data_IF_839671874203
#
_entry.id   IF_839671874203
#
_cell.length_a   1.000
_cell.length_b   1.000
_cell.length_c   1.000
_cell.angle_alpha   90.00
_cell.angle_beta   90.00
_cell.angle_gamma   90.00
#
_symmetry.space_group_name_H-M   'P 1'
#
loop_
_entity.id
_entity.type
_entity.pdbx_description
1 polymer ?
#
# COMPACT_ATOMS: atom_id res chain seq x y z
N UNK A 1 30.29 -18.12 -11.85
CA UNK A 1 29.62 -17.38 -10.61
C UNK A 1 28.77 -16.40 -11.81
N UNK A 2 27.77 -16.19 -11.78
CA UNK A 2 27.46 -15.59 -12.92
C UNK A 2 26.88 -14.51 -12.06
N UNK A 3 26.95 -13.07 -12.92
CA UNK A 3 27.10 -11.82 -11.95
C UNK A 3 25.69 -11.33 -11.87
N UNK A 4 25.32 -11.28 -10.74
CA UNK A 4 24.07 -10.65 -10.03
C UNK A 4 23.85 -9.77 -10.29
N UNK A 5 22.27 -9.40 -11.20
CA UNK A 5 21.32 -8.75 -12.10
C UNK A 5 21.84 -6.96 -11.30
N UNK A 6 22.00 -7.11 -9.86
CA UNK A 6 22.09 -5.80 -9.84
C UNK A 6 23.73 -4.94 -10.02
N UNK A 7 24.44 -6.07 -10.00
CA UNK A 7 25.57 -5.71 -10.49
C UNK A 7 25.80 -5.19 -12.17
N UNK A 8 24.74 -6.23 -12.92
CA UNK A 8 24.72 -6.04 -14.00
C UNK A 8 23.92 -4.56 -14.52
N UNK A 9 22.94 -4.34 -13.39
CA UNK A 9 22.15 -2.84 -13.55
C UNK A 9 23.17 -1.81 -13.56
N UNK A 10 23.84 -1.87 -12.41
CA UNK A 10 24.89 -0.74 -12.31
C UNK A 10 25.86 -0.14 -13.05
N UNK A 11 26.25 -1.35 -13.83
CA UNK A 11 27.47 -1.21 -15.43
C UNK A 11 26.17 -0.66 -16.40
N UNK A 12 25.29 -1.03 -16.44
CA UNK A 12 24.36 -0.39 -17.78
C UNK A 12 24.26 0.82 -17.22
N UNK A 13 23.90 1.15 -16.06
CA UNK A 13 23.54 2.33 -15.63
C UNK A 13 24.79 3.36 -15.92
N UNK A 14 25.68 3.35 -16.10
CA UNK A 14 26.66 3.79 -16.58
C UNK A 14 27.01 3.92 -17.80
N UNK A 15 26.92 3.12 -19.12
CA UNK A 15 27.01 2.96 -20.80
C UNK A 15 26.11 3.30 -21.05
N UNK A 16 24.24 3.06 -20.61
CA UNK A 16 23.30 3.61 -21.49
C UNK A 16 22.18 3.31 -20.13
N UNK A 17 21.98 4.88 -19.62
CA UNK A 17 20.64 4.62 -18.97
C UNK A 17 19.16 4.18 -19.36
N UNK A 18 19.09 4.52 -20.60
CA UNK A 18 17.88 3.65 -21.11
C UNK A 18 17.51 2.33 -21.22
N UNK A 19 18.70 1.81 -21.64
CA UNK A 19 18.75 0.25 -21.47
C UNK A 19 18.62 0.03 -19.80
N UNK A 20 19.03 0.52 -18.96
CA UNK A 20 18.92 0.37 -17.47
C UNK A 20 17.97 0.59 -17.15
N UNK A 21 16.84 1.49 -17.53
CA UNK A 21 15.36 1.43 -17.00
C UNK A 21 14.33 0.59 -17.74
N UNK A 22 15.10 -0.06 -19.01
CA UNK A 22 14.27 -0.99 -19.84
C UNK A 22 14.63 -2.39 -18.67
N UNK A 23 15.93 -2.59 -18.40
CA UNK A 23 15.89 -3.93 -17.49
C UNK A 23 15.21 -3.57 -15.89
N UNK A 24 15.07 -2.63 -15.87
CA UNK A 24 13.95 -2.52 -14.46
C UNK A 24 12.69 -2.66 -14.73
N UNK A 25 12.09 -2.24 -15.88
CA UNK A 25 11.03 -3.05 -16.10
C UNK A 25 10.42 -4.63 -16.57
N UNK A 26 11.68 -5.05 -16.77
CA UNK A 26 11.61 -6.41 -16.82
C UNK A 26 11.71 -7.05 -15.81
N UNK A 27 12.68 -6.72 -14.28
CA UNK A 27 13.02 -7.06 -13.46
C UNK A 27 11.78 -7.19 -12.12
N UNK A 28 10.93 -6.04 -12.56
CA UNK A 28 10.19 -5.22 -11.93
C UNK A 28 8.59 -6.21 -12.21
N UNK A 29 8.54 -6.49 -13.69
CA UNK A 29 7.20 -7.55 -14.13
C UNK A 29 7.46 -8.72 -13.41
N UNK A 30 8.52 -9.20 -13.76
CA UNK A 30 9.01 -10.84 -12.99
C UNK A 30 8.95 -11.02 -11.84
N UNK A 31 9.76 -9.89 -11.06
CA UNK A 31 8.72 -9.98 -9.60
C UNK A 31 7.60 -10.39 -8.85
N UNK A 32 6.58 -9.45 -9.91
CA UNK A 32 5.01 -9.59 -9.76
C UNK A 32 4.94 -10.90 -10.21
N UNK A 33 5.39 -11.61 -11.56
CA UNK A 33 4.87 -12.52 -11.68
C UNK A 33 5.19 -13.97 -11.18
N UNK A 34 6.33 -13.81 -10.30
CA UNK A 34 6.85 -14.91 -9.27
C UNK A 34 5.95 -14.78 -8.44
N UNK A 35 5.56 -13.80 -7.95
CA UNK A 35 4.44 -13.61 -6.91
C UNK A 35 2.70 -13.87 -7.23
N UNK A 36 2.78 -14.10 -8.27
CA UNK A 36 1.14 -15.01 -8.54
C UNK A 36 0.12 -13.35 -8.32
N UNK A 37 0.68 -12.10 -8.62
CA UNK A 37 -0.15 -11.01 -8.32
C UNK A 37 -1.25 -10.59 -9.42
N UNK A 38 -2.63 -10.63 -9.32
CA UNK A 38 -3.49 -9.98 -9.96
C UNK A 38 -3.25 -9.12 -11.29
N UNK A 39 -4.23 -8.96 -11.89
CA UNK A 39 -4.63 -7.98 -12.88
C UNK A 39 -3.99 -7.11 -13.15
N UNK A 40 -5.26 -6.55 -11.54
CA UNK A 40 -5.31 -4.90 -11.31
C UNK A 40 -3.59 -4.94 -10.52
N UNK A 41 -3.04 -5.39 -9.62
CA UNK A 41 -1.77 -5.58 -9.41
C UNK A 41 -0.63 -5.21 -10.45
N UNK A 42 -1.19 -6.12 -11.96
CA UNK A 42 0.22 -5.94 -12.90
C UNK A 42 -0.18 -4.32 -13.71
N UNK A 43 -1.44 -4.42 -13.56
CA UNK A 43 -1.71 -2.62 -14.32
C UNK A 43 -1.10 -1.58 -13.16
N UNK A 44 -1.00 -1.85 -12.36
CA UNK A 44 -0.97 -1.25 -11.28
C UNK A 44 0.72 -0.57 -11.44
N UNK A 45 1.58 -1.85 -11.63
CA UNK A 45 3.11 -1.98 -11.88
C UNK A 45 3.40 -1.01 -12.99
N UNK A 46 2.44 -1.00 -13.82
CA UNK A 46 2.76 -0.64 -15.37
C UNK A 46 2.28 0.63 -15.29
N UNK A 47 1.38 1.33 -14.68
CA UNK A 47 1.06 2.46 -14.20
C UNK A 47 1.81 3.05 -13.57
N UNK A 48 2.32 2.63 -13.18
CA UNK A 48 3.61 2.97 -12.39
C UNK A 48 4.50 3.61 -12.74
N UNK A 49 4.96 2.40 -13.31
CA UNK A 49 6.23 2.65 -14.46
C UNK A 49 5.95 3.32 -15.51
N UNK A 50 5.02 3.44 -16.04
CA UNK A 50 4.85 4.25 -17.62
C UNK A 50 4.37 5.91 -16.83
N UNK A 51 4.46 6.00 -15.83
CA UNK A 51 3.93 7.23 -15.53
C UNK A 51 3.13 8.30 -15.88
N UNK A 52 1.74 7.08 -16.38
CA UNK A 52 0.43 7.50 -17.21
C UNK A 52 -0.60 6.15 -16.43
N UNK A 53 -1.68 6.58 -17.01
CA UNK A 53 -3.01 5.90 -17.11
C UNK A 53 -2.78 4.28 -17.84
N UNK A 54 -2.73 3.33 -17.20
CA UNK A 54 -2.81 1.57 -17.85
C UNK A 54 -4.53 1.33 -17.60
N UNK A 55 -4.76 0.52 -18.83
CA UNK A 55 -5.83 0.01 -18.94
C UNK A 55 -5.56 -1.71 -19.47
N UNK A 56 -6.71 -2.07 -19.17
CA UNK A 56 -7.14 -3.71 -19.89
C UNK A 56 -8.43 -3.82 -19.79
N UNK A 57 -8.68 -4.36 -21.40
CA UNK A 57 -10.00 -4.93 -21.55
C UNK A 57 -9.91 -6.28 -21.98
N UNK A 58 -10.49 -7.18 -21.45
CA UNK A 58 -10.46 -8.87 -21.18
C UNK A 58 -12.42 -9.11 -21.60
N UNK A 59 -12.91 -9.18 -22.76
CA UNK A 59 -14.12 -9.18 -22.74
C UNK A 59 -15.15 -8.10 -22.87
N UNK A 60 -15.81 -8.05 -21.77
CA UNK A 60 -16.65 -7.10 -21.18
C UNK A 60 -16.10 -6.79 -20.28
N UNK A 61 -14.93 -6.91 -19.42
CA UNK A 61 -14.19 -6.45 -17.98
C UNK A 61 -13.12 -5.01 -18.75
N UNK A 62 -13.22 -4.19 -17.90
CA UNK A 62 -12.08 -2.92 -18.19
C UNK A 62 -11.61 -2.70 -17.12
N UNK A 63 -10.42 -2.77 -17.09
CA UNK A 63 -9.45 -2.57 -15.26
C UNK A 63 -8.75 -0.89 -16.30
N UNK A 64 -8.54 -0.01 -15.16
CA UNK A 64 -7.74 1.04 -15.59
C UNK A 64 -7.51 1.53 -14.54
N UNK A 65 -5.95 1.70 -14.61
CA UNK A 65 -5.45 2.35 -13.32
C UNK A 65 -4.55 3.55 -13.07
N UNK A 66 -4.11 4.60 -12.87
CA UNK A 66 -4.06 6.06 -12.87
C UNK A 66 -2.30 5.46 -12.39
N UNK A 67 -1.45 6.51 -12.94
CA UNK A 67 0.07 6.48 -12.55
C UNK A 67 0.20 6.66 -11.02
N UNK A 68 -0.56 7.09 -10.07
CA UNK A 68 -0.58 6.93 -9.05
C UNK A 68 -1.06 6.16 -8.39
N UNK A 69 -0.61 4.90 -9.30
CA UNK A 69 -1.41 3.42 -8.81
C UNK A 69 -3.04 2.93 -8.73
N UNK A 70 -3.92 4.49 -8.85
CA UNK A 70 -5.11 4.18 -7.86
C UNK A 70 -6.04 3.76 -9.28
N UNK A 71 -7.04 2.72 -9.19
CA UNK A 71 -8.02 2.27 -9.76
C UNK A 71 -9.01 3.28 -10.04
N UNK A 72 -9.19 3.52 -11.34
CA UNK A 72 -10.63 4.60 -11.78
C UNK A 72 -11.49 3.54 -12.60
N UNK A 73 -12.78 4.60 -12.67
CA UNK A 73 -13.39 4.11 -14.05
C UNK A 73 -13.36 3.67 -15.04
N UNK A 74 -13.76 2.35 -15.69
CA UNK A 74 -13.62 1.91 -16.92
C UNK A 74 -14.29 3.14 -18.08
N UNK A 75 -13.37 2.91 -18.83
CA UNK A 75 -13.56 4.11 -20.19
C UNK A 75 -12.71 2.78 -21.38
N UNK A 76 -14.01 2.77 -22.38
CA UNK A 76 -13.03 2.29 -23.80
C UNK A 76 -11.79 3.58 -24.11
N UNK A 77 -10.75 2.57 -24.40
CA UNK A 77 -9.47 2.94 -25.40
C UNK A 77 -10.45 4.02 -25.92
N UNK A 78 -9.03 5.09 -26.63
CA UNK A 78 -8.71 5.57 -27.55
C UNK A 78 -8.22 5.05 -28.35
N UNK A 79 -8.45 5.18 -29.61
CA UNK A 79 -7.47 4.56 -31.00
C UNK A 79 -6.14 5.50 -31.11
N UNK A 80 -6.11 6.16 -30.33
CA UNK A 80 -4.87 7.53 -30.54
C UNK A 80 -3.78 6.78 -29.58
N UNK A 81 -3.97 5.82 -28.43
CA UNK A 81 -3.09 5.54 -27.21
C UNK A 81 -2.27 4.23 -27.49
N UNK A 82 -1.02 4.02 -27.18
CA UNK A 82 -0.44 3.04 -27.75
C UNK A 82 -1.12 1.94 -27.05
N UNK A 83 -1.56 0.21 -27.64
CA UNK A 83 -2.27 -0.39 -27.64
C UNK A 83 -1.56 -1.87 -27.66
N UNK A 84 -1.46 -2.57 -26.96
CA UNK A 84 -0.90 -4.00 -27.42
C UNK A 84 -1.94 -5.01 -26.99
N UNK A 85 -1.99 -6.25 -28.33
CA UNK A 85 -2.38 -7.87 -27.43
C UNK A 85 -2.42 -8.05 -26.46
N UNK A 86 -3.17 -8.38 -25.80
CA UNK A 86 -3.20 -9.27 -24.69
C UNK A 86 -3.54 -10.74 -24.22
N UNK A 87 -4.36 -11.18 -25.45
CA UNK A 87 -4.82 -12.74 -25.66
C UNK A 87 -5.93 -12.54 -26.77
N UNK A 88 -7.03 -13.54 -27.25
CA UNK A 88 -8.24 -13.66 -27.64
C UNK A 88 -9.27 -12.77 -26.99
N UNK A 89 -9.73 -11.48 -27.91
CA UNK A 89 -10.45 -10.70 -27.49
C UNK A 89 -10.20 -9.67 -26.33
N UNK A 90 -8.89 -9.33 -26.05
CA UNK A 90 -7.87 -9.36 -25.07
C UNK A 90 -6.42 -8.03 -25.25
N UNK A 91 -6.84 -6.66 -24.51
CA UNK A 91 -5.79 -5.88 -25.13
C UNK A 91 -5.34 -5.08 -23.84
N UNK A 92 -4.54 -4.42 -23.73
CA UNK A 92 -4.01 -3.16 -22.54
C UNK A 92 -3.18 -2.37 -23.38
N UNK A 93 -3.33 -0.97 -22.78
CA UNK A 93 -2.81 -0.05 -23.52
C UNK A 93 -2.27 1.32 -22.43
N UNK A 94 -1.60 2.31 -22.76
CA UNK A 94 -1.49 3.10 -21.75
C UNK A 94 -2.03 4.32 -22.24
N UNK A 95 -2.47 5.14 -21.50
CA UNK A 95 -3.36 6.57 -22.15
C UNK A 95 -2.05 7.65 -22.53
N UNK A 96 -2.00 8.25 -23.25
CA UNK A 96 -0.88 8.75 -23.71
C UNK A 96 -1.12 9.37 -25.50
N UNK A 97 -1.50 10.76 -24.84
CA UNK A 97 -1.33 11.66 -26.02
C UNK A 97 0.32 11.90 -26.51
N UNK A 98 0.25 12.00 -27.93
CA UNK A 98 1.76 12.26 -28.79
C UNK A 98 2.73 10.95 -28.50
N UNK A 99 3.48 11.09 -29.24
CA UNK A 99 4.51 10.19 -28.90
C UNK A 99 4.60 9.03 -27.87
N UNK A 100 4.94 8.02 -28.33
CA UNK A 100 5.13 7.32 -27.18
C UNK A 100 6.80 7.12 -26.32
N UNK A 101 6.83 7.24 -25.07
CA UNK A 101 7.76 7.25 -24.50
C UNK A 101 8.78 6.34 -24.44
N UNK A 102 9.91 5.92 -24.11
CA UNK A 102 11.38 5.27 -24.77
C UNK A 102 10.78 3.86 -24.04
N UNK A 103 10.22 3.47 -22.91
CA UNK A 103 10.15 2.73 -22.21
C UNK A 103 8.55 1.98 -22.62
N UNK A 104 7.81 2.24 -23.16
CA UNK A 104 6.21 2.10 -23.27
C UNK A 104 6.37 1.13 -23.94
N UNK A 105 6.88 0.83 -24.75
CA UNK A 105 6.85 -0.25 -26.08
C UNK A 105 7.06 -1.70 -25.19
N UNK A 106 8.01 -1.46 -24.18
CA UNK A 106 9.09 -2.54 -23.22
C UNK A 106 8.02 -2.90 -22.22
N UNK A 107 7.13 -1.75 -21.51
CA UNK A 107 6.01 -1.71 -20.52
C UNK A 107 4.74 -2.62 -20.97
N UNK A 108 3.99 -2.51 -22.22
CA UNK A 108 3.10 -2.89 -22.78
C UNK A 108 3.23 -4.64 -23.42
N UNK A 109 4.62 -4.98 -23.95
CA UNK A 109 4.89 -5.63 -24.15
C UNK A 109 5.68 -7.01 -22.93
N UNK A 110 6.31 -6.25 -21.60
CA UNK A 110 6.30 -7.13 -20.49
C UNK A 110 4.85 -7.32 -19.87
N UNK A 111 3.77 -6.23 -19.50
CA UNK A 111 2.45 -6.14 -19.29
C UNK A 111 1.30 -7.44 -20.21
N UNK A 112 1.45 -7.46 -21.29
CA UNK A 112 0.98 -8.13 -22.33
C UNK A 112 1.19 -9.78 -22.09
N UNK A 113 2.28 -10.17 -22.38
CA UNK A 113 2.68 -11.58 -21.68
C UNK A 113 2.36 -11.88 -19.99
N UNK A 114 2.77 -11.18 -19.18
CA UNK A 114 2.29 -11.04 -17.89
C UNK A 114 0.90 -11.49 -17.78
N UNK A 115 -0.38 -10.76 -18.49
CA UNK A 115 -1.70 -11.03 -18.54
C UNK A 115 -1.88 -11.94 -19.09
N UNK A 116 -1.37 -12.58 -20.21
CA UNK A 116 -1.39 -13.91 -21.03
C UNK A 116 -1.16 -14.90 -19.96
N UNK A 117 -0.25 -15.18 -19.00
CA UNK A 117 0.41 -16.01 -18.07
C UNK A 117 -0.79 -16.03 -17.01
N UNK A 118 -1.35 -15.01 -16.75
CA UNK A 118 -2.37 -14.46 -15.52
C UNK A 118 -4.04 -15.19 -15.97
N UNK A 119 -4.11 -15.42 -17.13
CA UNK A 119 -5.16 -15.94 -18.27
C UNK A 119 -5.26 -17.18 -17.81
N UNK A 120 -4.34 -17.77 -18.28
CA UNK A 120 -4.06 -19.39 -18.54
C UNK A 120 -4.13 -19.64 -16.89
N UNK A 121 -3.86 -19.01 -15.49
CA UNK A 121 -3.65 -19.30 -14.68
C UNK A 121 -4.89 -19.31 -13.83
N UNK A 122 -5.94 -18.60 -14.33
CA UNK A 122 -7.09 -18.14 -13.81
C UNK A 122 -8.19 -18.97 -13.44
N UNK A 123 -7.86 -20.11 -13.67
CA UNK A 123 -9.48 -21.14 -13.62
C UNK A 123 -8.87 -21.59 -12.12
N UNK A 124 -8.04 -21.52 -10.94
CA UNK A 124 -8.17 -22.55 -9.68
C UNK A 124 -7.60 -22.06 -8.59
N UNK A 125 -7.09 -20.76 -8.39
CA UNK A 125 -6.45 -21.05 -7.19
C UNK A 125 -7.13 -19.53 -6.31
N UNK A 126 -6.60 -19.86 -4.85
CA UNK A 126 -7.31 -19.28 -3.30
C UNK A 126 -6.64 -17.70 -3.40
N UNK A 127 -5.63 -17.23 -4.11
CA UNK A 127 -5.14 -16.04 -4.13
C UNK A 127 -6.21 -15.39 -5.09
N UNK A 128 -6.70 -16.18 -6.75
CA UNK A 128 -7.60 -15.22 -7.46
C UNK A 128 -9.07 -14.57 -6.14
N UNK A 129 -9.21 -16.21 -5.53
CA UNK A 129 -10.46 -15.68 -4.91
C UNK A 129 -10.10 -14.52 -3.50
N UNK A 130 -8.64 -14.15 -3.16
CA UNK A 130 -8.94 -13.29 -2.37
C UNK A 130 -8.91 -11.99 -3.06
N UNK A 131 -8.60 -11.76 -3.64
CA UNK A 131 -8.12 -10.45 -4.43
C UNK A 131 -9.71 -10.02 -5.00
N UNK A 132 -10.22 -10.81 -5.80
CA UNK A 132 -11.67 -10.50 -6.01
C UNK A 132 -12.90 -10.42 -4.52
N UNK A 133 -12.30 -11.09 -3.55
CA UNK A 133 -13.18 -10.77 -2.47
C UNK A 133 -13.20 -9.38 -1.99
N UNK A 134 -12.11 -9.07 -2.07
CA UNK A 134 -11.59 -7.54 -1.48
C UNK A 134 -11.54 -6.70 -2.45
N UNK A 135 -11.95 -6.59 -3.62
CA UNK A 135 -11.95 -5.61 -4.58
C UNK A 135 -13.49 -4.92 -4.24
N UNK A 136 -13.27 -3.20 -4.64
CA UNK A 136 -13.74 -2.01 -4.38
C UNK A 136 -14.57 -2.19 -5.71
N UNK A 137 -14.06 -2.62 -6.91
CA UNK A 137 -14.12 -2.80 -8.17
C UNK A 137 -15.20 -4.29 -8.56
N UNK A 138 -14.91 -4.76 -7.93
CA UNK A 138 -15.78 -6.31 -7.96
C UNK A 138 -17.52 -5.82 -7.53
N UNK A 139 -18.16 -6.50 -7.96
CA UNK A 139 -19.72 -6.49 -7.66
C UNK A 139 -20.20 -6.98 -6.39
N UNK A 140 -21.18 -6.77 -5.95
CA UNK A 140 -21.47 -7.44 -4.44
C UNK A 140 -21.26 -9.18 -4.61
N UNK A 141 -22.10 -9.40 -5.81
CA UNK A 141 -22.62 -11.03 -5.87
C UNK A 141 -20.63 -11.46 -6.28
N UNK A 142 -19.77 -11.10 -7.26
CA UNK A 142 -19.03 -11.90 -7.48
C UNK A 142 -18.10 -12.12 -6.24
N UNK A 143 -17.92 -10.86 -5.12
CA UNK A 143 -17.31 -10.97 -4.40
C UNK A 143 -17.98 -11.94 -3.32
N UNK A 144 -19.55 -12.10 -3.07
CA UNK A 144 -19.76 -13.25 -2.39
C UNK A 144 -19.79 -14.79 -3.18
N UNK A 145 -19.62 -14.84 -4.50
CA UNK A 145 -19.18 -16.25 -5.04
C UNK A 145 -17.64 -16.14 -5.25
N UNK A 146 -16.69 -15.54 -4.79
CA UNK A 146 -15.36 -15.57 -4.42
C UNK A 146 -15.17 -16.39 -2.87
N UNK A 147 -16.26 -16.04 -1.74
CA UNK A 147 -15.51 -16.68 -0.54
C UNK A 147 -16.58 -18.37 -0.34
N UNK A 148 -16.79 -19.12 -0.93
CA UNK A 148 -16.80 -20.40 -0.71
C UNK A 148 -15.82 -21.18 -1.49
N UNK A 149 -14.86 -20.17 -2.30
CA UNK A 149 -13.62 -21.17 -2.79
C UNK A 149 -12.09 -20.61 -1.65
N UNK A 150 -12.44 -19.78 -0.88
CA UNK A 150 -11.79 -19.65 0.52
C UNK A 150 -11.53 -20.83 1.57
N UNK A 151 -12.77 -21.05 1.47
CA UNK A 151 -13.35 -22.57 2.49
C UNK A 151 -12.96 -22.31 4.31
N UNK A 152 -13.36 -20.87 4.40
CA UNK A 152 -13.77 -19.87 5.43
C UNK A 152 -14.97 -20.41 6.04
N UNK A 153 -15.19 -20.38 7.41
CA UNK A 153 -16.29 -21.32 7.99
C UNK A 153 -16.72 -20.25 8.82
N UNK A 154 -16.10 -19.14 9.45
CA UNK A 154 -16.18 -17.94 10.45
C UNK A 154 -17.18 -16.74 9.84
N UNK A 155 -18.23 -16.65 10.97
CA UNK A 155 -19.07 -15.57 10.81
C UNK A 155 -18.68 -14.32 10.83
N UNK A 156 -17.44 -13.83 11.20
CA UNK A 156 -17.07 -12.41 11.40
C UNK A 156 -15.50 -12.87 10.69
N UNK A 157 -15.15 -11.88 9.73
CA UNK A 157 -14.03 -12.25 8.74
C UNK A 157 -13.01 -10.65 9.41
N UNK A 158 -11.88 -10.46 8.93
CA UNK A 158 -10.92 -9.37 8.89
C UNK A 158 -9.73 -9.82 7.79
N UNK A 159 -9.82 -8.66 7.82
CA UNK A 159 -8.13 -8.81 6.68
C UNK A 159 -6.85 -8.14 7.61
N UNK A 160 -5.64 -9.27 7.49
CA UNK A 160 -4.82 -8.69 7.70
C UNK A 160 -3.48 -8.06 6.37
N UNK A 161 -3.27 -6.52 6.65
CA UNK A 161 -2.28 -6.36 5.89
C UNK A 161 -0.64 -6.53 6.27
N UNK A 162 0.16 -7.27 5.49
CA UNK A 162 1.87 -7.50 6.06
C UNK A 162 2.54 -7.26 5.00
N UNK A 163 4.09 -7.24 5.32
CA UNK A 163 4.83 -7.69 4.00
C UNK A 163 5.01 -8.96 3.34
N UNK A 164 4.77 -8.62 1.85
CA UNK A 164 4.74 -9.98 1.45
C UNK A 164 5.46 -11.63 1.52
N UNK A 165 6.56 -11.53 2.20
CA UNK A 165 6.93 -12.41 3.13
C UNK A 165 7.56 -11.96 4.26
N UNK A 166 7.48 -12.90 5.21
CA UNK A 166 7.18 -14.17 5.08
C UNK A 166 5.33 -14.81 4.97
N UNK A 167 5.43 -15.66 4.12
CA UNK A 167 3.75 -15.86 4.31
C UNK A 167 3.21 -16.28 5.03
N UNK A 168 1.74 -16.45 5.19
CA UNK A 168 1.21 -16.80 6.79
C UNK A 168 0.91 -18.57 6.01
N UNK A 169 0.44 -19.23 7.72
CA UNK A 169 0.62 -20.44 7.36
C UNK A 169 -0.91 -20.98 6.27
N UNK A 170 -0.75 -22.05 5.40
CA UNK A 170 -1.48 -22.69 4.49
C UNK A 170 -2.73 -22.88 4.86
N UNK A 171 -3.71 -22.76 5.89
CA UNK A 171 -5.46 -22.72 5.81
C UNK A 171 -5.12 -21.26 6.01
N UNK A 172 -4.60 -20.34 6.16
CA UNK A 172 -4.97 -18.74 5.77
C UNK A 172 -5.41 -18.13 4.42
N UNK A 173 -6.02 -17.84 3.74
CA UNK A 173 -5.75 -17.84 2.46
C UNK A 173 -4.95 -16.23 2.32
N UNK A 174 -4.23 -16.12 1.56
CA UNK A 174 -3.58 -14.63 1.27
C UNK A 174 -3.19 -14.49 -0.51
N UNK A 175 -3.20 -13.32 -0.47
CA UNK A 175 -2.81 -12.93 -1.95
C UNK A 175 -1.88 -11.96 -2.10
N UNK A 176 -0.52 -11.53 -2.78
CA UNK A 176 0.22 -10.26 -3.40
C UNK A 176 -0.38 -9.65 -4.03
N UNK A 177 -0.67 -8.32 -3.37
CA UNK A 177 -1.63 -7.54 -4.08
C UNK A 177 -0.64 -6.64 -4.24
N UNK A 178 -0.72 -5.67 -5.19
CA UNK A 178 0.14 -4.19 -5.27
C UNK A 178 -0.57 -3.37 -4.94
N UNK A 179 -0.46 -2.24 -4.09
CA UNK A 179 -1.00 -1.33 -3.78
C UNK A 179 -0.14 0.25 -3.90
N UNK A 180 -0.63 1.78 -4.10
CA UNK A 180 -0.02 2.31 -4.16
C UNK A 180 1.41 2.70 -3.13
N UNK A 181 1.66 1.79 -1.95
CA UNK A 181 2.14 1.84 -1.12
C UNK A 181 3.35 0.45 -1.21
N UNK A 182 3.23 -0.09 -2.20
CA UNK A 182 4.60 -0.97 -2.73
C UNK A 182 3.24 -2.48 -2.31
N UNK A 183 4.00 -3.84 -2.36
CA UNK A 183 3.40 -5.18 -2.67
C UNK A 183 2.97 -5.22 -0.77
N UNK A 184 1.99 -5.72 -0.68
CA UNK A 184 1.03 -6.19 0.58
C UNK A 184 0.48 -7.38 0.69
N UNK A 185 0.76 -8.10 1.10
CA UNK A 185 -0.10 -9.30 1.40
C UNK A 185 -1.20 -9.16 2.29
N UNK A 186 -2.32 -10.15 1.56
CA UNK A 186 -3.33 -9.39 2.09
C UNK A 186 -4.09 -10.89 2.42
N UNK A 187 -4.10 -11.31 4.16
CA UNK A 187 -4.57 -11.83 4.58
C UNK A 187 -6.03 -12.63 5.30
N UNK A 188 -6.45 -13.16 4.52
CA UNK A 188 -8.18 -13.65 5.11
C UNK A 188 -8.11 -14.27 6.50
N UNK A 189 -8.76 -13.84 8.01
CA UNK A 189 -8.52 -14.53 9.27
C UNK A 189 -10.09 -13.68 9.40
N UNK A 190 -9.76 -15.68 10.19
CA UNK A 190 -11.22 -15.38 10.88
C UNK A 190 -11.06 -13.97 11.89
N UNK A 191 -12.18 -13.57 12.60
CA UNK A 191 -12.04 -12.04 13.66
C UNK A 191 -11.49 -12.31 14.56
N UNK A 192 -11.99 -13.75 15.23
CA UNK A 192 -11.30 -13.87 16.66
C UNK A 192 -10.16 -15.06 16.60
N UNK A 193 -9.71 -14.62 15.18
CA UNK A 193 -7.88 -15.46 15.25
C UNK A 193 -7.07 -14.38 15.97
N UNK A 194 -6.12 -14.81 16.96
CA UNK A 194 -4.66 -13.77 16.71
C UNK A 194 -4.31 -14.16 15.94
N UNK A 195 -4.09 -12.82 15.37
CA UNK A 195 -3.27 -12.94 14.27
C UNK A 195 -1.38 -13.35 14.00
N UNK A 196 -1.07 -13.02 15.05
CA UNK A 196 0.53 -13.25 15.35
C UNK A 196 0.25 -14.75 15.35
N UNK A 197 -0.44 -15.69 15.33
CA UNK A 197 -0.53 -17.09 15.06
C UNK A 197 -0.69 -17.58 14.00
N UNK A 198 -1.05 -16.93 13.17
CA UNK A 198 -1.02 -17.08 11.72
C UNK A 198 -0.34 -17.36 10.77
N UNK A 199 1.19 -16.70 11.51
CA UNK A 199 2.88 -17.15 10.88
C UNK A 199 3.51 -17.96 11.64
N UNK A 200 4.11 -18.85 11.27
CA UNK A 200 5.18 -19.49 11.51
C UNK A 200 6.26 -18.49 12.25
N UNK A 201 6.99 -17.65 11.33
CA UNK A 201 7.96 -16.75 11.89
C UNK A 201 7.48 -15.47 11.39
N UNK A 202 7.76 -14.90 13.40
CA UNK A 202 7.01 -13.67 13.55
C UNK A 202 8.25 -12.47 13.91
N UNK A 203 9.57 -12.83 13.72
CA UNK A 203 10.74 -11.98 13.52
C UNK A 203 9.98 -10.63 12.38
N UNK A 204 10.45 -9.93 13.05
CA UNK A 204 10.27 -8.18 11.86
C UNK A 204 8.72 -8.43 11.26
N UNK A 205 7.70 -8.80 11.47
CA UNK A 205 6.16 -8.95 11.04
C UNK A 205 5.80 -7.74 11.72
N UNK A 206 5.31 -7.37 10.06
CA UNK A 206 4.18 -5.98 10.54
C UNK A 206 3.20 -5.79 10.10
N UNK A 207 1.69 -5.99 11.12
CA UNK A 207 0.85 -6.41 11.29
C UNK A 207 -0.36 -5.52 10.88
N UNK A 208 -0.83 -4.88 9.87
CA UNK A 208 -2.12 -3.46 9.96
C UNK A 208 -3.77 -4.80 10.33
N UNK A 209 -4.49 -4.66 11.21
CA UNK A 209 -5.65 -5.64 11.49
C UNK A 209 -6.34 -4.66 10.76
N UNK A 210 -7.79 -4.82 9.39
CA UNK A 210 -8.49 -4.20 9.26
C UNK A 210 -9.08 -4.80 10.21
N UNK A 211 -10.64 -3.59 9.87
CA UNK A 211 -11.93 -3.56 10.95
C UNK A 211 -12.91 -5.00 10.48
N UNK A 212 -12.80 -5.59 11.86
CA UNK A 212 -13.55 -7.18 11.35
C UNK A 212 -15.13 -6.84 11.21
N UNK A 213 -15.54 -7.80 10.20
CA UNK A 213 -16.83 -7.81 10.07
C UNK A 213 -17.51 -8.85 9.08
N UNK A 214 -18.99 -9.09 8.20
CA UNK A 214 -19.19 -10.37 7.32
C UNK A 214 -18.32 -10.01 5.92
N UNK A 215 -18.50 -11.12 5.50
CA UNK A 215 -17.78 -11.13 4.13
C UNK A 215 -17.95 -10.34 3.21
N UNK A 216 -19.19 -9.79 3.14
CA UNK A 216 -19.47 -8.58 2.00
C UNK A 216 -18.38 -7.26 2.35
N UNK A 217 -17.70 -7.00 3.76
CA UNK A 217 -16.98 -6.29 4.19
C UNK A 217 -15.70 -6.04 4.02
N UNK A 218 -15.20 -7.11 3.31
CA UNK A 218 -13.99 -7.48 3.19
C UNK A 218 -13.28 -6.09 2.43
N UNK A 219 -13.66 -5.71 1.59
CA UNK A 219 -12.97 -4.09 1.02
C UNK A 219 -12.87 -3.25 2.28
N UNK A 220 -13.66 -3.01 2.80
CA UNK A 220 -13.75 -2.32 3.70
C UNK A 220 -12.73 -2.25 5.09
N UNK A 221 -12.54 -3.91 5.78
CA UNK A 221 -11.32 -4.40 6.31
C UNK A 221 -10.15 -4.14 5.57
N UNK A 222 -9.93 -4.49 4.37
CA UNK A 222 -8.77 -4.38 3.36
C UNK A 222 -8.62 -2.78 3.45
N UNK A 223 -9.19 -1.86 2.98
CA UNK A 223 -8.54 -0.62 3.16
C UNK A 223 -8.17 0.04 4.91
N UNK A 224 -8.92 0.06 5.73
CA UNK A 224 -8.63 0.10 7.18
C UNK A 224 -7.22 -0.84 7.09
N UNK A 225 -7.21 -2.07 7.19
CA UNK A 225 -5.85 -2.77 7.29
C UNK A 225 -4.63 -1.79 6.63
N UNK A 226 -4.60 -1.37 5.26
CA UNK A 226 -3.70 -0.76 4.80
C UNK A 226 -3.43 0.35 5.47
N UNK A 227 -4.26 0.97 5.98
CA UNK A 227 -3.92 2.58 6.93
C UNK A 227 -3.12 1.46 7.58
N UNK A 228 -3.96 0.82 8.57
CA UNK A 228 -3.01 0.18 10.30
C UNK A 228 -1.69 -0.19 9.89
N UNK A 229 -1.47 -0.88 8.90
CA UNK A 229 0.11 -1.61 8.48
C UNK A 229 0.91 -0.63 8.50
N UNK A 230 0.75 0.56 7.65
CA UNK A 230 1.52 1.83 7.93
C UNK A 230 1.70 2.87 8.95
N UNK A 231 0.91 2.54 9.76
CA UNK A 231 1.00 3.22 11.34
C UNK A 231 1.77 2.34 12.37
N UNK A 232 2.37 1.03 11.72
CA UNK A 232 2.66 -0.09 12.90
C UNK A 232 4.72 0.72 12.77
N UNK A 233 5.09 0.07 13.86
CA UNK A 233 6.63 0.86 14.39
C UNK A 233 6.97 -0.14 15.10
N UNK A 234 8.63 -0.85 15.17
CA UNK A 234 9.39 -1.47 15.86
C UNK A 234 8.99 -1.60 17.19
N UNK A 235 8.39 -1.09 18.17
CA UNK A 235 7.36 -0.63 19.43
C UNK A 235 6.21 -1.35 18.99
N UNK A 236 5.60 -1.10 17.77
CA UNK A 236 3.88 -1.37 18.12
C UNK A 236 3.97 -2.28 16.20
N UNK A 237 4.40 -2.93 16.46
CA UNK A 237 4.63 -3.92 15.07
C UNK A 237 3.24 -4.68 14.24
N UNK A 238 2.13 -4.38 15.76
CA UNK A 238 0.88 -4.59 15.18
C UNK A 238 -0.08 -3.75 15.80
N UNK A 239 -0.75 -3.02 14.84
CA UNK A 239 -2.08 -2.07 14.81
C UNK A 239 -3.77 -2.34 14.77
N UNK A 240 -4.06 -2.34 15.53
CA UNK A 240 -5.64 -3.05 14.97
C UNK A 240 -6.57 -1.67 14.79
N UNK A 241 -6.93 -2.07 13.43
CA UNK A 241 -7.42 -0.62 12.52
C UNK A 241 -8.99 -0.17 13.62
N UNK A 242 -9.26 -1.27 14.67
CA UNK A 242 -10.64 -0.72 15.37
C UNK A 242 -10.13 0.33 16.44
N UNK A 243 -8.97 0.39 16.64
CA UNK A 243 -8.31 0.92 18.06
C UNK A 243 -8.19 2.26 17.56
N UNK A 244 -8.14 2.44 16.37
CA UNK A 244 -7.82 3.78 15.64
C UNK A 244 -9.29 4.93 15.49
N UNK A 245 -10.26 4.15 16.22
CA UNK A 245 -11.45 4.26 16.08
C UNK A 245 -12.06 5.72 15.09
N UNK A 246 -12.16 7.01 15.62
CA UNK A 246 -12.46 8.34 14.77
C UNK A 246 -11.20 8.75 13.44
N UNK A 247 -9.76 7.96 13.95
CA UNK A 247 -8.54 8.94 13.89
C UNK A 247 -8.46 7.94 12.02
N UNK A 248 -9.66 6.94 12.37
CA UNK A 248 -9.26 5.96 10.73
C UNK A 248 -10.34 6.94 10.06
N UNK A 249 -11.19 7.15 10.12
CA UNK A 249 -12.39 8.09 8.69
C UNK A 249 -11.19 9.44 8.78
N UNK A 250 -10.17 10.38 9.17
CA UNK A 250 -9.09 10.85 9.21
C UNK A 250 -7.52 10.70 7.80
N UNK A 251 -7.69 9.37 8.30
CA UNK A 251 -6.86 8.59 7.62
C UNK A 251 -7.05 8.61 6.45
N UNK A 252 -8.17 7.89 6.26
CA UNK A 252 -9.20 7.37 5.11
C UNK A 252 -9.35 8.81 4.03
N UNK A 253 -9.93 9.52 4.52
CA UNK A 253 -9.99 11.14 3.93
C UNK A 253 -8.72 11.36 3.21
N UNK A 254 -7.65 11.41 4.38
CA UNK A 254 -6.80 11.80 3.99
C UNK A 254 -5.65 11.23 2.62
N UNK A 255 -6.04 9.97 2.25
CA UNK A 255 -5.22 9.40 1.46
C UNK A 255 -5.71 9.62 0.46
N UNK A 256 -6.08 10.60 -0.46
CA UNK A 256 -6.55 10.86 -1.56
C UNK A 256 -5.56 12.81 -2.11
N UNK A 257 -5.30 12.78 -1.14
CA UNK A 257 -5.33 14.59 -1.02
C UNK A 257 -3.58 14.99 -0.73
N UNK A 258 -3.44 16.16 -0.79
CA UNK A 258 -2.40 16.47 -0.42
C UNK A 258 -2.10 16.68 1.06
N UNK A 259 -0.60 16.06 1.71
CA UNK A 259 -0.12 16.41 3.07
C UNK A 259 -1.17 17.72 3.71
N UNK A 260 -1.39 17.89 4.76
CA UNK A 260 -2.37 18.57 5.85
C UNK A 260 -1.27 19.13 6.30
N UNK A 261 -1.27 20.88 6.31
CA UNK A 261 -0.26 21.69 6.76
C UNK A 261 0.48 21.60 8.28
N UNK A 262 -0.22 21.13 9.32
CA UNK A 262 0.05 20.96 10.40
C UNK A 262 0.78 19.46 9.82
N UNK A 263 0.65 18.38 9.31
CA UNK A 263 1.93 17.23 8.84
C UNK A 263 2.78 17.58 8.23
N UNK A 264 2.94 18.50 6.84
CA UNK A 264 3.80 19.47 6.42
C UNK A 264 5.18 20.20 7.27
N UNK A 265 4.18 20.64 8.50
CA UNK A 265 5.14 21.61 9.36
C UNK A 265 5.89 20.66 10.09
N UNK A 266 5.53 19.30 10.45
CA UNK A 266 6.28 18.10 11.23
C UNK A 266 7.35 17.55 10.33
N UNK A 267 7.19 17.87 9.29
CA UNK A 267 7.98 17.23 8.22
C UNK A 267 8.96 18.10 7.91
N UNK A 268 9.11 19.39 8.44
CA UNK A 268 10.23 20.16 7.89
C UNK A 268 10.94 20.38 9.21
N UNK A 269 10.11 19.10 10.21
CA UNK A 269 11.65 19.08 11.74
C UNK A 269 12.55 18.10 11.30
N UNK A 270 13.58 18.09 11.95
CA UNK A 270 14.40 17.24 12.50
C UNK A 270 14.13 16.33 13.28
N UNK A 271 14.44 15.12 13.36
CA UNK A 271 14.21 14.31 14.04
C UNK A 271 14.26 14.36 15.33
N UNK A 272 15.35 15.07 16.27
CA UNK A 272 15.29 15.17 17.39
C UNK A 272 14.36 16.24 18.17
N UNK A 273 13.62 16.89 17.43
CA UNK A 273 12.44 18.32 17.50
C UNK A 273 11.41 17.39 17.50
N UNK A 274 10.91 16.71 16.43
CA UNK A 274 10.25 15.44 16.50
C UNK A 274 9.66 14.80 17.89
N UNK A 275 11.25 14.02 17.95
CA UNK A 275 10.94 12.83 19.15
C UNK A 275 10.84 14.02 20.59
N UNK A 276 11.25 15.28 20.60
CA UNK A 276 10.76 16.04 21.92
C UNK A 276 9.34 16.26 21.81
N UNK A 277 8.58 16.57 20.66
CA UNK A 277 7.37 16.60 20.66
C UNK A 277 6.68 15.35 20.64
N UNK A 278 6.76 14.43 21.04
CA UNK A 278 6.07 12.86 20.87
C UNK A 278 6.28 12.91 22.79
N UNK A 279 7.79 13.02 23.30
CA UNK A 279 7.64 12.81 24.40
C UNK A 279 6.96 13.79 25.15
N UNK A 280 6.69 15.21 24.56
CA UNK A 280 6.17 16.03 25.39
C UNK A 280 4.34 15.73 25.22
N UNK A 281 3.84 14.86 24.40
CA UNK A 281 2.43 14.79 23.94
C UNK A 281 1.94 13.15 24.92
N UNK A 282 3.21 12.50 24.89
CA UNK A 282 2.96 11.12 25.60
C UNK A 282 2.98 11.83 27.05
N UNK A 283 4.17 12.13 28.10
CA UNK A 283 4.29 12.86 29.16
C UNK A 283 3.13 13.60 30.12
N UNK A 284 2.07 13.92 28.83
CA UNK A 284 1.80 16.02 28.84
C UNK A 284 2.86 16.55 30.08
N UNK A 285 3.84 16.78 30.54
CA UNK A 285 4.94 17.32 31.05
C UNK A 285 6.13 17.38 30.60
N UNK A 286 6.07 18.53 30.84
CA UNK A 286 7.85 19.08 30.34
C UNK A 286 8.97 18.61 31.27
N UNK A 287 8.86 18.27 32.47
CA UNK A 287 9.43 17.91 33.47
C UNK A 287 9.87 16.54 32.60
N UNK A 288 9.13 15.67 32.85
CA UNK A 288 8.48 14.00 32.29
C UNK A 288 9.30 14.06 31.17
N UNK A 289 9.16 14.86 30.00
CA UNK A 289 9.61 14.58 28.78
C UNK A 289 11.05 14.74 28.85
N UNK A 290 11.41 16.21 29.99
CA UNK A 290 13.38 16.49 29.86
C UNK A 290 14.28 14.55 30.26
N UNK A 291 13.18 14.73 31.60
CA UNK A 291 14.04 13.08 31.92
C UNK A 291 14.01 12.00 31.14
N UNK A 292 12.98 11.35 30.27
CA UNK A 292 12.59 10.38 29.14
C UNK A 292 14.15 10.96 28.42
N UNK A 293 14.32 12.17 27.86
CA UNK A 293 15.16 12.60 26.71
C UNK A 293 16.69 12.38 27.93
N UNK A 294 16.43 12.41 28.83
CA UNK A 294 18.09 12.66 29.17
C UNK A 294 18.33 14.36 29.32
N UNK A 295 18.03 15.22 29.35
CA UNK A 295 17.89 16.70 28.66
C UNK A 295 17.45 17.35 30.37
N UNK A 296 18.14 18.86 30.26
CA UNK A 296 17.59 19.76 31.14
C UNK A 296 16.25 20.00 31.14
N UNK A 297 15.44 20.04 31.75
CA UNK A 297 14.25 20.98 31.78
C UNK A 297 14.03 22.26 31.33
N UNK A 298 15.01 23.05 31.47
CA UNK A 298 14.82 24.59 31.02
C UNK A 298 15.36 24.35 29.38
N UNK A 299 16.07 23.49 28.81
CA UNK A 299 16.29 23.60 27.46
C UNK A 299 15.45 22.84 26.85
N UNK A 300 14.44 22.15 27.51
CA UNK A 300 13.72 20.93 26.77
C UNK A 300 12.30 22.41 26.80
N UNK A 301 11.93 23.33 27.78
CA UNK A 301 10.69 23.88 28.00
C UNK A 301 11.31 25.04 26.78
N UNK A 302 12.51 26.08 26.51
CA UNK A 302 13.48 26.77 25.41
C UNK A 302 13.03 26.29 24.41
N UNK A 303 13.20 24.47 24.00
CA UNK A 303 13.16 24.23 22.61
C UNK A 303 11.45 24.22 22.14
N UNK A 304 11.04 23.60 23.14
CA UNK A 304 9.43 23.65 22.88
C UNK A 304 9.02 25.09 22.50
N UNK A 305 9.19 26.01 23.36
CA UNK A 305 8.73 27.26 22.95
C UNK A 305 8.98 27.84 21.22
N UNK A 306 10.10 27.65 21.00
CA UNK A 306 10.64 27.86 19.42
C UNK A 306 9.42 26.82 18.79
N UNK A 307 9.13 24.99 19.08
CA UNK A 307 8.55 24.23 18.23
C UNK A 307 6.93 25.01 18.65
N UNK A 308 6.59 25.38 19.35
CA UNK A 308 5.12 25.76 19.54
C UNK A 308 5.13 26.69 18.36
N UNK A 309 5.53 27.71 17.88
CA UNK A 309 5.52 28.91 17.60
C UNK A 309 5.88 28.68 15.92
N UNK A 310 6.62 27.49 15.73
CA UNK A 310 6.54 26.86 14.16
C UNK A 310 5.24 26.21 13.79
N UNK A 311 5.07 25.64 14.80
CA UNK A 311 3.69 24.68 14.60
C UNK A 311 2.39 25.80 14.51
N UNK A 312 2.48 27.06 15.50
CA UNK A 312 1.22 27.65 15.72
C UNK A 312 0.26 26.92 16.34
N UNK A 313 0.42 26.17 17.11
CA UNK A 313 -0.39 25.74 18.29
C UNK A 313 0.32 24.40 19.74
N UNK A 314 0.13 24.96 20.78
CA UNK A 314 0.81 24.36 21.87
C UNK A 314 0.14 22.87 21.84
N UNK A 315 1.00 21.67 21.63
CA UNK A 315 0.60 20.40 21.53
C UNK A 315 0.17 19.76 23.20
N UNK A 316 0.29 20.81 23.95
CA UNK A 316 0.11 20.27 25.81
C UNK A 316 -1.39 20.54 25.98
N UNK A 317 -2.24 21.66 24.96
CA UNK A 317 -3.26 21.95 25.62
C UNK A 317 -4.13 20.86 24.61
N UNK A 318 -5.63 20.64 24.91
CA UNK A 318 -6.23 19.78 24.98
C UNK A 318 -6.76 19.51 23.43
N UNK A 319 -7.17 20.64 22.79
CA UNK A 319 -7.20 21.07 21.35
C UNK A 319 -5.74 20.58 20.74
N UNK A 320 -4.69 21.38 21.19
CA UNK A 320 -3.48 21.00 20.53
C UNK A 320 -2.66 19.24 20.03
N UNK A 321 -2.85 18.94 21.73
CA UNK A 321 -2.89 17.19 21.50
C UNK A 321 -3.09 16.56 20.41
N UNK A 322 -4.70 16.58 20.75
CA UNK A 322 -5.75 15.93 19.31
C UNK A 322 -4.94 16.69 17.86
N UNK A 323 -5.33 18.01 17.61
CA UNK A 323 -3.87 18.35 16.49
C UNK A 323 -2.44 17.59 16.14
N UNK A 324 -1.74 17.46 16.98
CA UNK A 324 -0.28 16.86 17.70
C UNK A 324 -0.48 15.60 16.96
N UNK A 325 -1.02 15.12 17.22
CA UNK A 325 -1.58 13.35 17.21
C UNK A 325 -2.07 13.05 15.73
N UNK A 326 -3.28 13.77 14.97
CA UNK A 326 -3.65 13.46 13.95
C UNK A 326 -2.44 14.16 13.23
N UNK A 327 -1.83 15.04 12.93
CA UNK A 327 -0.48 15.73 12.26
C UNK A 327 0.75 14.67 12.47
N UNK A 328 1.01 13.64 12.99
CA UNK A 328 1.85 12.70 13.54
C UNK A 328 1.25 11.70 12.57
N UNK A 329 0.06 11.42 12.85
CA UNK A 329 -0.35 10.04 12.33
C UNK A 329 -0.71 10.70 10.69
N UNK A 330 -1.03 11.45 9.78
CA UNK A 330 -0.67 11.90 8.84
C UNK A 330 0.39 12.09 8.32
N UNK A 331 1.59 12.37 8.85
CA UNK A 331 3.43 12.09 8.71
C UNK A 331 3.07 11.24 8.01
N UNK A 332 3.08 10.05 8.93
CA UNK A 332 3.27 8.32 8.90
C UNK A 332 3.35 8.29 7.33
N UNK A 333 1.40 8.43 7.69
CA UNK A 333 0.83 7.95 6.51
C UNK A 333 0.95 8.75 4.97
N UNK A 334 1.84 9.84 5.30
CA UNK A 334 2.45 10.40 4.02
C UNK A 334 3.84 10.16 3.62
N UNK A 335 4.38 9.76 4.37
CA UNK A 335 5.74 8.69 3.86
C UNK A 335 5.76 7.67 3.30
#
# INVERSE_FOLDING_TARGET
MEPDMQDLLGRLTALDPDASETLKVVTYFDALVARSVGVESMLRGAAVLSGATVGQRDGRQIVRVRADGVRIDPVEPSHSWPVRASGPDAITWIERDGDAHTNDAMILERLSLALGIIRARRSVGPESAVELAISSFAGVEERAAALPRLRLTAMGLRLVASPPDPAPLPQHPSAVVATRHGLTRATILDAETDAVRAWSENAGLRLGLGVAGPGERLPESWSSALVAVRLTSPAEPVVDAADLGAMLLVAEAAESGPLHPDAAALAGLDDRSRELLDAVTEEQSVRAAAQRLGRHHSSVQERLTALVEILGYDPRSSRGHARYVLARMLLTLGS
#
